data_IF_182638656010
#
_entry.id   IF_182638656010
#
_cell.length_a   1.000
_cell.length_b   1.000
_cell.length_c   1.000
_cell.angle_alpha   90.00
_cell.angle_beta   90.00
_cell.angle_gamma   90.00
#
_symmetry.space_group_name_H-M   'P 1'
#
loop_
_entity.id
_entity.type
_entity.pdbx_description
1 polymer ?
#
# COMPACT_ATOMS: atom_id res chain seq x y z
N UNK A 1 -10.46 -17.59 -2.55
CA UNK A 1 -10.51 -16.40 -1.97
C UNK A 1 -9.95 -16.32 -0.68
N UNK A 2 -8.88 -16.75 0.18
CA UNK A 2 -8.87 -16.28 1.28
C UNK A 2 -9.86 -15.07 2.10
N UNK A 3 -10.90 -14.61 2.68
CA UNK A 3 -11.92 -13.64 3.28
C UNK A 3 -10.69 -13.15 4.47
N UNK A 4 -10.59 -11.92 3.64
CA UNK A 4 -10.30 -10.77 4.39
C UNK A 4 -10.76 -10.99 5.67
N UNK A 5 -9.46 -10.65 7.05
CA UNK A 5 -9.56 -10.94 8.29
C UNK A 5 -9.71 -8.99 8.52
N UNK A 6 -11.47 -9.35 9.09
CA UNK A 6 -11.79 -7.89 9.75
C UNK A 6 -11.24 -7.43 11.14
N UNK A 7 -10.64 -6.03 11.17
CA UNK A 7 -9.68 -5.78 12.20
C UNK A 7 -10.48 -4.27 12.79
N UNK A 8 -10.85 -4.83 13.31
CA UNK A 8 -12.01 -3.84 14.21
C UNK A 8 -10.98 -2.63 15.40
N UNK A 9 -9.90 -3.23 15.92
CA UNK A 9 -9.15 -3.08 17.09
C UNK A 9 -7.84 -2.51 16.61
N UNK A 10 -7.02 -1.85 16.77
CA UNK A 10 -5.50 -1.64 16.96
C UNK A 10 -4.71 -2.82 17.49
N UNK A 11 -5.18 -3.38 18.65
CA UNK A 11 -4.77 -4.71 19.24
C UNK A 11 -4.82 -5.59 18.53
N UNK A 12 -6.04 -5.92 17.53
CA UNK A 12 -6.38 -6.70 16.51
C UNK A 12 -5.11 -6.54 15.31
N UNK A 13 -4.82 -5.34 15.19
CA UNK A 13 -3.98 -5.30 13.97
C UNK A 13 -2.69 -5.53 14.53
N UNK A 14 -2.03 -5.36 15.91
CA UNK A 14 -1.03 -6.00 15.95
C UNK A 14 -0.44 -6.97 16.23
N UNK A 15 -1.07 -7.87 16.52
CA UNK A 15 -1.55 -9.54 16.53
C UNK A 15 -1.45 -10.17 15.14
N UNK A 16 -2.39 -9.40 14.10
CA UNK A 16 -2.42 -9.75 12.90
C UNK A 16 -0.97 -9.29 12.09
N UNK A 17 -0.44 -8.00 12.34
CA UNK A 17 0.86 -7.70 11.99
C UNK A 17 2.56 -8.84 12.40
N UNK A 18 1.78 -8.96 13.80
CA UNK A 18 2.98 -9.33 14.36
C UNK A 18 4.27 -8.53 15.06
N UNK A 19 3.69 -7.09 14.99
CA UNK A 19 4.40 -6.31 15.52
C UNK A 19 3.57 -5.18 16.50
N UNK A 20 4.53 -4.55 17.86
CA UNK A 20 3.74 -4.13 18.33
C UNK A 20 4.04 -2.40 17.96
N UNK A 21 2.78 -2.04 17.75
CA UNK A 21 2.75 -0.26 16.83
C UNK A 21 2.35 0.69 18.55
N UNK A 22 2.62 0.59 19.27
CA UNK A 22 2.53 0.99 20.77
C UNK A 22 3.45 2.65 20.36
N UNK A 23 4.42 2.69 19.99
CA UNK A 23 5.25 3.79 19.45
C UNK A 23 4.72 4.85 18.71
N UNK A 24 3.59 4.04 17.68
CA UNK A 24 2.86 4.94 16.76
C UNK A 24 1.77 5.23 17.28
N UNK A 25 1.37 4.71 18.35
CA UNK A 25 -0.28 5.46 19.05
C UNK A 25 -0.20 6.71 19.77
N UNK A 26 -1.09 7.46 19.21
CA UNK A 26 -1.53 8.56 19.77
C UNK A 26 -1.17 8.66 21.73
N UNK A 27 -0.71 9.55 22.11
CA UNK A 27 -1.13 10.26 23.71
C UNK A 27 -1.40 11.24 23.81
N UNK A 28 -2.51 11.92 24.56
CA UNK A 28 -3.93 10.88 25.36
C UNK A 28 -4.24 9.88 24.47
N UNK A 29 -4.84 8.64 24.67
CA UNK A 29 -5.65 7.89 23.92
C UNK A 29 -7.16 8.48 23.85
N UNK A 30 -7.31 7.98 22.19
CA UNK A 30 -9.04 8.70 21.78
C UNK A 30 -9.77 7.01 22.73
N UNK A 31 -11.13 7.61 22.87
CA UNK A 31 -11.70 6.43 23.29
C UNK A 31 -12.63 5.97 22.36
N UNK A 32 -12.27 5.58 21.05
CA UNK A 32 -12.96 5.08 19.92
C UNK A 32 -11.84 4.07 19.56
N UNK A 33 -12.05 2.60 18.95
CA UNK A 33 -10.98 1.68 18.95
C UNK A 33 -11.13 2.16 17.43
N UNK A 34 -12.16 2.61 16.67
CA UNK A 34 -11.69 2.49 14.89
C UNK A 34 -10.97 4.21 14.34
N UNK A 35 -10.83 4.94 15.71
CA UNK A 35 -10.14 6.45 15.26
C UNK A 35 -9.31 5.98 15.57
N UNK A 36 -8.63 5.21 16.67
CA UNK A 36 -7.37 4.98 17.47
C UNK A 36 -6.39 4.45 16.14
N UNK A 37 -6.74 3.23 15.29
CA UNK A 37 -6.68 2.54 13.92
C UNK A 37 -5.86 3.38 13.76
N UNK A 38 -7.32 4.10 13.03
CA UNK A 38 -6.72 5.11 11.96
C UNK A 38 -5.51 6.05 12.23
N UNK A 39 -5.72 6.84 13.66
CA UNK A 39 -4.92 7.93 13.77
C UNK A 39 -3.05 7.24 13.80
N UNK A 40 -3.09 5.68 14.37
CA UNK A 40 -2.45 5.40 14.59
C UNK A 40 -1.36 4.70 13.37
N UNK A 41 -2.58 4.52 12.06
CA UNK A 41 -1.68 4.32 10.94
C UNK A 41 -1.90 5.78 10.33
N UNK A 42 -2.03 6.90 10.13
CA UNK A 42 -1.71 8.12 10.21
C UNK A 42 -0.37 8.49 10.49
N UNK A 43 -0.33 8.42 11.66
CA UNK A 43 0.87 8.37 12.37
C UNK A 43 2.14 7.49 11.63
N UNK A 44 1.77 6.57 11.41
CA UNK A 44 3.26 5.32 10.94
C UNK A 44 3.08 6.23 9.19
N UNK A 45 2.11 6.62 8.52
CA UNK A 45 2.47 7.24 7.37
C UNK A 45 2.95 8.52 7.98
N UNK A 46 3.12 9.43 8.94
CA UNK A 46 3.89 10.31 8.91
C UNK A 46 5.48 10.39 8.96
N UNK A 47 5.93 8.84 9.86
CA UNK A 47 7.06 8.73 10.67
C UNK A 47 7.98 8.05 9.15
N UNK A 48 7.18 7.11 8.29
CA UNK A 48 7.45 6.93 6.65
C UNK A 48 8.40 8.26 6.27
N UNK A 49 7.33 9.28 6.15
CA UNK A 49 8.03 10.62 5.61
C UNK A 49 8.83 11.21 6.53
N UNK A 50 8.71 10.39 7.41
CA UNK A 50 10.58 11.28 8.11
C UNK A 50 11.92 10.24 7.95
N UNK A 51 12.05 9.77 7.13
CA UNK A 51 12.61 7.96 6.74
C UNK A 51 12.57 7.23 7.52
N UNK A 52 11.19 7.38 8.44
CA UNK A 52 11.29 5.63 9.45
C UNK A 52 11.08 4.53 8.79
N UNK A 53 12.34 3.39 8.36
CA UNK A 53 12.58 2.12 8.31
C UNK A 53 11.47 1.30 8.51
N UNK A 54 11.03 1.41 10.00
CA UNK A 54 9.93 0.16 10.85
C UNK A 54 8.88 0.71 10.37
N UNK A 55 8.90 1.72 10.53
CA UNK A 55 7.12 2.60 10.21
C UNK A 55 7.10 2.26 8.40
N UNK A 56 7.87 2.46 7.58
CA UNK A 56 7.66 1.42 6.07
C UNK A 56 7.57 0.13 6.33
N UNK A 57 8.11 -0.71 6.82
CA UNK A 57 7.97 -2.20 7.10
C UNK A 57 6.89 -2.58 7.33
N UNK A 58 6.24 -1.53 8.62
CA UNK A 58 4.66 -2.10 8.71
C UNK A 58 3.77 -1.27 8.01
N UNK A 59 4.21 -0.44 7.26
CA UNK A 59 2.80 0.08 6.08
C UNK A 59 3.08 -0.66 5.40
N UNK A 60 3.91 -1.00 4.60
CA UNK A 60 4.33 -2.21 3.37
C UNK A 60 3.45 -3.92 4.02
N UNK A 61 3.42 -4.14 4.84
CA UNK A 61 3.07 -5.64 5.62
C UNK A 61 1.47 -5.00 5.66
N UNK A 62 0.99 -3.87 6.18
CA UNK A 62 -0.47 -3.18 6.06
C UNK A 62 -1.00 -3.83 4.73
N UNK A 63 -0.22 -3.08 3.78
CA UNK A 63 -0.88 -3.20 2.35
C UNK A 63 -0.73 -4.69 1.29
N UNK A 64 0.16 -5.16 1.99
CA UNK A 64 0.61 -6.55 1.05
C UNK A 64 -0.40 -7.40 2.17
N UNK A 65 -0.83 -7.71 3.31
CA UNK A 65 -1.67 -8.53 3.99
C UNK A 65 -2.66 -7.97 3.79
N UNK A 66 -3.26 -6.71 3.11
CA UNK A 66 -4.16 -6.19 3.48
C UNK A 66 -5.78 -6.67 3.78
N UNK A 67 -5.58 -6.10 5.22
CA UNK A 67 -6.77 -6.63 5.97
C UNK A 67 -7.84 -5.69 5.90
N UNK A 68 -9.09 -5.82 6.78
CA UNK A 68 -9.94 -5.02 6.73
C UNK A 68 -10.50 -4.32 7.52
N UNK A 69 -9.77 -2.94 7.18
CA UNK A 69 -10.09 -2.13 8.40
C UNK A 69 -10.93 -0.90 8.28
N UNK A 70 -10.88 -0.31 9.53
CA UNK A 70 -11.87 0.82 9.61
C UNK A 70 -11.46 1.98 8.86
N UNK A 71 -11.99 2.93 7.69
CA UNK A 71 -11.21 3.44 7.09
C UNK A 71 -10.06 2.75 5.98
N UNK A 72 -10.14 1.93 5.48
CA UNK A 72 -8.95 1.68 5.43
C UNK A 72 -8.60 1.64 3.95
N UNK A 73 -9.28 2.31 2.96
CA UNK A 73 -9.28 2.85 1.44
C UNK A 73 -8.23 4.12 2.08
N UNK A 74 -8.46 4.94 2.99
CA UNK A 74 -8.05 6.28 3.56
C UNK A 74 -6.19 5.75 3.71
N UNK A 75 -6.32 5.01 5.11
CA UNK A 75 -5.28 4.39 5.59
C UNK A 75 -4.07 4.26 4.48
N UNK A 76 -4.61 2.32 3.47
CA UNK A 76 -4.09 2.45 2.41
C UNK A 76 -2.74 3.31 1.64
N UNK A 77 -3.70 4.31 1.19
CA UNK A 77 -4.02 5.72 0.34
C UNK A 77 -2.87 6.15 1.10
N UNK A 78 -2.94 6.70 2.10
CA UNK A 78 -1.86 7.33 3.29
C UNK A 78 -0.52 6.60 3.35
N UNK A 79 -0.81 5.60 3.37
CA UNK A 79 0.57 4.33 3.46
C UNK A 79 1.26 4.81 2.40
N UNK A 80 0.27 4.43 0.89
CA UNK A 80 1.21 4.45 -0.35
C UNK A 80 1.74 5.56 -0.72
N UNK A 81 1.33 6.30 -0.43
CA UNK A 81 1.92 8.04 -0.94
C UNK A 81 3.00 8.41 0.06
N UNK A 82 2.80 7.76 1.08
CA UNK A 82 4.33 8.04 1.82
C UNK A 82 5.59 7.23 1.57
N UNK A 83 4.84 5.86 1.40
CA UNK A 83 6.37 4.75 0.68
C UNK A 83 6.50 5.64 -0.75
N UNK A 84 5.67 6.08 -1.58
CA UNK A 84 5.69 6.48 -2.81
C UNK A 84 6.88 7.93 -2.82
N UNK A 85 7.37 8.00 -1.69
CA UNK A 85 8.31 9.68 -1.30
C UNK A 85 9.64 8.88 -1.06
N UNK A 86 9.36 7.84 -0.50
CA UNK A 86 10.25 6.96 0.09
C UNK A 86 10.92 5.32 -0.04
N UNK A 87 10.88 5.00 -1.35
CA UNK A 87 10.86 3.81 -2.13
C UNK A 87 12.05 3.20 -1.85
N UNK A 88 13.21 4.28 -1.34
CA UNK A 88 14.34 3.61 -0.82
C UNK A 88 14.36 2.96 0.93
N UNK A 89 13.50 3.22 1.67
CA UNK A 89 13.33 2.67 2.97
C UNK A 89 12.65 0.90 2.48
N UNK A 90 12.20 0.71 1.52
CA UNK A 90 11.53 -0.48 0.90
C UNK A 90 12.97 -1.61 0.72
N UNK A 91 12.85 -2.83 1.26
CA UNK A 91 13.85 -3.69 1.08
C UNK A 91 13.63 -4.00 -0.75
N UNK A 92 14.53 -4.71 -0.97
CA UNK A 92 13.68 -5.83 -2.73
C UNK A 92 12.58 -6.05 -2.68
N UNK A 93 12.83 -7.28 -1.64
CA UNK A 93 11.46 -7.92 -1.39
C UNK A 93 10.06 -7.27 -1.09
N UNK A 94 10.45 -6.41 -0.40
CA UNK A 94 8.93 -5.02 -0.26
C UNK A 94 8.80 -4.67 -1.71
N UNK A 95 9.48 -4.10 -2.60
CA UNK A 95 9.21 -3.94 -3.52
C UNK A 95 8.38 -4.69 -4.77
N UNK A 96 9.01 -5.90 -4.78
CA UNK A 96 8.92 -7.33 -5.66
C UNK A 96 6.86 -7.21 -5.14
N UNK A 97 7.26 -7.68 -3.90
CA UNK A 97 5.95 -8.12 -3.40
C UNK A 97 4.68 -6.93 -3.60
N UNK A 98 4.89 -5.69 -3.56
CA UNK A 98 4.39 -4.37 -3.58
C UNK A 98 3.46 -4.45 -4.79
N UNK A 99 4.59 -5.04 -6.04
CA UNK A 99 4.62 -4.47 -7.49
C UNK A 99 3.52 -5.97 -7.75
N UNK A 100 3.92 -7.04 -7.36
CA UNK A 100 2.89 -8.03 -7.29
C UNK A 100 1.21 -7.61 -6.73
N UNK A 101 1.24 -7.43 -5.24
CA UNK A 101 0.14 -6.90 -4.44
C UNK A 101 -0.82 -6.30 -5.74
N UNK A 102 -0.36 -5.43 -6.18
CA UNK A 102 -0.45 -4.23 -7.34
C UNK A 102 -1.31 -4.73 -8.60
N UNK A 103 -0.21 -5.90 -9.59
CA UNK A 103 -0.92 -6.55 -10.17
C UNK A 103 -2.26 -7.28 -9.78
N UNK A 104 -1.62 -8.21 -8.68
CA UNK A 104 -3.37 -8.66 -7.99
C UNK A 104 -4.47 -7.93 -8.31
N UNK A 105 -4.41 -6.66 -7.72
CA UNK A 105 -5.59 -5.64 -7.14
C UNK A 105 -5.73 -5.52 -8.63
N UNK A 106 -5.42 -5.23 -9.87
CA UNK A 106 -6.01 -4.69 -11.11
C UNK A 106 -6.40 -5.72 -11.87
N UNK A 107 -6.19 -7.11 -11.61
CA UNK A 107 -6.96 -8.55 -11.96
C UNK A 107 -8.24 -8.22 -11.28
N UNK A 108 -8.74 -7.81 -10.19
CA UNK A 108 -9.97 -8.49 -9.85
C UNK A 108 -10.97 -7.34 -10.37
N UNK A 109 -12.30 -8.26 -10.34
CA UNK A 109 -13.32 -7.81 -11.48
C UNK A 109 -13.84 -6.21 -11.26
N UNK A 110 -13.53 -5.87 -9.74
CA UNK A 110 -13.67 -4.53 -9.01
C UNK A 110 -12.24 -4.38 -8.73
N UNK A 111 -11.75 -2.90 -9.37
CA UNK A 111 -10.53 -2.45 -8.80
C UNK A 111 -10.56 -1.41 -7.65
N UNK A 112 -10.00 -1.53 -6.26
CA UNK A 112 -10.01 -0.69 -5.15
C UNK A 112 -9.56 0.48 -5.44
N UNK A 113 -10.17 1.53 -4.71
CA UNK A 113 -9.50 3.18 -4.99
C UNK A 113 -8.13 3.54 -4.83
N UNK A 114 -7.72 2.62 -3.75
CA UNK A 114 -6.52 2.87 -3.32
C UNK A 114 -5.35 2.45 -4.26
N UNK A 115 -5.78 1.25 -5.24
CA UNK A 115 -4.81 1.08 -6.18
C UNK A 115 -3.93 2.34 -7.20
N UNK A 116 -4.66 3.25 -6.99
CA UNK A 116 -4.30 4.55 -7.97
C UNK A 116 -2.96 4.81 -7.66
N UNK A 117 -3.28 4.67 -6.08
CA UNK A 117 -1.99 5.35 -5.45
C UNK A 117 -0.72 4.05 -5.25
N UNK A 118 -1.04 2.93 -5.78
CA UNK A 118 -0.38 1.71 -5.71
C UNK A 118 0.86 1.81 -6.88
N UNK A 119 -0.45 2.28 -7.61
CA UNK A 119 0.38 2.36 -9.62
C UNK A 119 1.21 3.65 -9.47
N UNK A 120 1.09 4.29 -8.81
CA UNK A 120 2.02 5.90 -8.33
C UNK A 120 3.15 5.25 -7.67
N UNK A 121 3.16 4.29 -6.66
CA UNK A 121 4.61 3.75 -6.25
C UNK A 121 4.66 2.72 -7.33
N UNK A 122 4.19 1.61 -8.15
CA UNK A 122 5.22 1.05 -9.07
C UNK A 122 6.06 2.10 -9.92
N UNK A 123 5.33 3.08 -10.18
CA UNK A 123 5.62 3.93 -11.00
C UNK A 123 7.18 4.55 -11.18
N UNK A 124 7.09 4.74 -9.39
CA UNK A 124 8.47 5.29 -9.02
C UNK A 124 9.49 4.20 -8.87
N UNK A 125 8.97 2.81 -8.76
CA UNK A 125 10.25 1.54 -8.68
C UNK A 125 10.71 1.31 -9.82
N UNK A 126 9.92 1.89 -10.79
CA UNK A 126 10.87 2.03 -11.74
C UNK A 126 10.92 1.02 -13.12
N UNK A 127 11.09 1.30 -14.28
CA UNK A 127 10.83 0.40 -15.53
C UNK A 127 10.52 -1.03 -15.04
N UNK A 128 11.04 -1.93 -14.80
CA UNK A 128 11.11 -3.28 -14.43
C UNK A 128 9.94 -3.53 -13.72
N UNK A 129 9.44 -2.73 -12.52
CA UNK A 129 8.21 -2.83 -12.02
C UNK A 129 6.91 -2.96 -12.54
N UNK A 130 7.18 -1.52 -13.36
CA UNK A 130 5.93 -1.31 -14.53
C UNK A 130 5.32 -2.34 -15.89
N UNK A 131 6.60 -2.92 -16.36
CA UNK A 131 6.81 -4.45 -17.16
C UNK A 131 6.26 -5.03 -16.33
N UNK A 132 5.98 -5.66 -15.13
CA UNK A 132 5.76 -6.60 -14.45
C UNK A 132 4.53 -6.36 -14.15
N UNK A 133 3.83 -5.44 -14.08
CA UNK A 133 2.28 -5.27 -13.62
C UNK A 133 1.99 -5.38 -15.08
N UNK A 134 2.43 -4.89 -16.19
CA UNK A 134 1.81 -4.54 -17.60
C UNK A 134 1.86 -5.98 -18.44
N UNK A 135 3.01 -6.49 -17.87
CA UNK A 135 2.95 -8.15 -18.34
C UNK A 135 1.56 -9.13 -17.75
N UNK A 136 1.42 -9.16 -16.39
CA UNK A 136 0.69 -9.96 -15.18
C UNK A 136 -0.46 -9.15 -15.26
N UNK A 137 -1.11 -8.27 -15.82
CA UNK A 137 -2.37 -7.72 -15.18
C UNK A 137 -3.35 -8.14 -16.81
N UNK A 138 -4.24 -8.81 -16.30
CA UNK A 138 -5.90 -8.87 -17.34
C UNK A 138 -6.63 -7.74 -16.99
N UNK A 139 -6.63 -6.66 -17.41
CA UNK A 139 -7.65 -5.85 -16.80
C UNK A 139 -9.26 -6.35 -17.17
N UNK A 140 -10.02 -6.51 -16.39
CA UNK A 140 -11.65 -6.74 -16.49
C UNK A 140 -12.33 -5.65 -16.41
N UNK A 141 -11.96 -4.66 -15.89
CA UNK A 141 -12.84 -3.55 -15.12
C UNK A 141 -12.46 -1.61 -16.04
N UNK A 142 -13.23 -0.81 -16.24
CA UNK A 142 -12.60 0.81 -17.17
C UNK A 142 -11.30 0.98 -16.28
N UNK A 143 -11.73 1.21 -14.72
CA UNK A 143 -10.57 1.72 -14.24
C UNK A 143 -9.33 1.04 -13.96
N UNK A 144 -9.11 -0.22 -14.01
CA UNK A 144 -7.81 -1.00 -14.36
C UNK A 144 -7.51 -0.70 -15.36
N UNK A 145 -8.23 -0.88 -16.88
CA UNK A 145 -7.82 -0.52 -18.07
C UNK A 145 -6.82 0.34 -17.79
N UNK A 146 -7.51 2.04 -17.86
CA UNK A 146 -6.66 3.15 -17.57
C UNK A 146 -5.69 3.29 -16.43
N UNK A 147 -5.78 2.48 -15.75
CA UNK A 147 -4.87 2.48 -14.74
C UNK A 147 -3.18 1.45 -15.64
N UNK A 148 -3.53 0.42 -16.39
CA UNK A 148 -2.67 -0.08 -17.09
C UNK A 148 -1.78 0.66 -17.96
N UNK A 149 -2.75 1.55 -19.14
CA UNK A 149 -2.46 2.87 -19.56
C UNK A 149 -1.22 3.52 -19.50
N UNK A 150 -1.31 4.34 -18.19
CA UNK A 150 -0.97 4.98 -17.06
C UNK A 150 0.24 4.23 -17.03
N UNK A 151 0.16 3.11 -16.65
CA UNK A 151 1.93 2.43 -16.39
C UNK A 151 2.23 1.78 -18.04
N UNK A 152 1.98 1.70 -18.63
CA UNK A 152 2.36 1.08 -20.28
C UNK A 152 2.74 2.94 -20.98
N UNK A 153 2.21 4.02 -20.84
CA UNK A 153 3.08 4.99 -21.60
C UNK A 153 3.80 5.43 -20.86
N UNK A 154 4.58 5.17 -19.82
CA UNK A 154 5.68 5.88 -18.71
C UNK A 154 6.52 4.49 -19.01
N UNK A 155 6.74 3.44 -19.64
CA UNK A 155 8.11 2.22 -20.09
C UNK A 155 8.70 3.42 -21.78
N UNK A 156 7.99 3.86 -22.48
CA UNK A 156 8.39 4.31 -23.55
C UNK A 156 9.38 5.67 -23.38
N UNK A 157 9.25 6.13 -22.44
CA UNK A 157 10.16 7.73 -21.78
C UNK A 157 11.63 7.07 -21.43
N UNK A 158 11.51 5.77 -20.54
CA UNK A 158 12.68 5.16 -20.11
C UNK A 158 13.73 4.06 -21.20
N UNK A 159 13.17 3.87 -22.42
CA UNK A 159 13.92 3.36 -23.54
C UNK A 159 14.69 3.88 -24.67
N UNK A 160 14.71 5.14 -24.34
CA UNK A 160 15.45 6.77 -24.94
C UNK A 160 15.84 7.33 -24.10
N UNK A 161 16.93 7.18 -23.47
CA UNK A 161 17.84 7.72 -22.29
C UNK A 161 18.93 6.51 -22.14
#
# INVERSE_FOLDING_TARGET
>A
MKAMERIDTLENLEKFLEVDLGWYALKPRIDHPGIRISDTCDNIARYIKKGDRDAARVGYQIIARDPHLPFGKLIKSGIARALRQHIDLMSPMERAGFTKKTSDLLNLPFCPRETEDYCKVVRKLGPEAMRFVVENTHAKNEKSMRLLVYLSQSSTLWEGM
#
